data_IF_967569833623
#
_entry.id   IF_967569833623
#
_cell.length_a   1.000
_cell.length_b   1.000
_cell.length_c   1.000
_cell.angle_alpha   90.00
_cell.angle_beta   90.00
_cell.angle_gamma   90.00
#
_symmetry.space_group_name_H-M   'P 1'
#
loop_
_entity.id
_entity.type
_entity.pdbx_description
1 polymer ?
#
# COMPACT_ATOMS: atom_id res chain seq x y z
N UNK A 1 12.48 -14.57 -7.58
CA UNK A 1 14.03 -13.93 -7.75
C UNK A 1 13.99 -13.25 -9.17
N UNK A 2 14.58 -12.27 -9.90
CA UNK A 2 14.14 -11.32 -10.66
C UNK A 2 15.41 -12.01 -11.43
N UNK A 3 15.25 -12.49 -12.61
CA UNK A 3 15.82 -13.08 -13.58
C UNK A 3 17.34 -11.97 -13.93
N UNK A 4 18.75 -12.41 -14.14
CA UNK A 4 19.89 -12.20 -14.52
C UNK A 4 19.59 -11.05 -15.42
N UNK A 5 18.94 -11.37 -16.49
CA UNK A 5 18.65 -10.47 -17.62
C UNK A 5 17.77 -9.24 -17.58
N UNK A 6 16.97 -9.52 -16.56
CA UNK A 6 16.44 -8.24 -16.12
C UNK A 6 17.10 -7.15 -15.03
N UNK A 7 18.24 -7.20 -14.67
CA UNK A 7 18.88 -6.46 -13.70
C UNK A 7 19.13 -5.48 -14.19
N UNK A 8 19.26 -4.69 -15.58
CA UNK A 8 19.55 -3.30 -16.73
C UNK A 8 18.49 -2.92 -15.68
N UNK A 9 17.23 -3.30 -16.58
CA UNK A 9 16.05 -2.54 -16.55
C UNK A 9 15.38 -2.29 -14.79
N UNK A 10 16.03 -3.58 -14.02
CA UNK A 10 15.71 -3.02 -12.71
C UNK A 10 16.19 -1.84 -12.17
N UNK A 11 17.42 -1.47 -12.53
CA UNK A 11 18.79 -0.88 -12.16
C UNK A 11 17.91 0.85 -12.38
N UNK A 12 18.06 0.73 -13.69
CA UNK A 12 16.97 1.42 -14.41
C UNK A 12 15.57 2.23 -13.47
N UNK A 13 14.58 1.70 -13.81
CA UNK A 13 13.38 1.62 -12.96
C UNK A 13 13.72 2.49 -11.18
N UNK A 14 14.80 1.85 -10.81
CA UNK A 14 15.36 1.88 -9.36
C UNK A 14 15.62 3.48 -9.53
N UNK A 15 16.11 4.12 -10.72
CA UNK A 15 16.38 5.47 -10.44
C UNK A 15 15.43 6.24 -10.51
N UNK A 16 13.69 6.02 -10.70
CA UNK A 16 13.16 6.68 -10.85
C UNK A 16 12.06 7.01 -9.60
N UNK A 17 12.26 5.52 -8.88
CA UNK A 17 10.63 5.75 -7.56
C UNK A 17 12.37 5.47 -6.62
N UNK A 18 13.56 4.98 -6.55
CA UNK A 18 14.37 4.65 -5.53
C UNK A 18 13.57 3.62 -4.99
N UNK A 19 12.77 2.43 -5.13
CA UNK A 19 13.24 1.34 -5.16
C UNK A 19 12.73 0.49 -6.00
N UNK A 20 12.64 -1.29 -5.73
CA UNK A 20 12.58 -2.29 -7.19
C UNK A 20 10.90 -1.87 -7.71
N UNK A 21 10.86 -0.71 -8.74
CA UNK A 21 9.81 -1.07 -9.40
C UNK A 21 9.31 -2.15 -10.53
N UNK A 22 10.10 -2.80 -10.66
CA UNK A 22 10.02 -4.23 -11.84
C UNK A 22 9.24 -5.24 -10.51
N UNK A 23 9.98 -5.24 -9.37
CA UNK A 23 9.34 -6.31 -8.31
C UNK A 23 8.14 -5.88 -7.86
N UNK A 24 7.68 -4.26 -8.15
CA UNK A 24 6.52 -3.76 -7.16
C UNK A 24 5.34 -3.95 -8.01
N UNK A 25 5.54 -4.08 -9.63
CA UNK A 25 4.77 -4.14 -10.49
C UNK A 25 4.29 -5.58 -10.94
N UNK A 26 4.98 -6.46 -10.34
CA UNK A 26 4.98 -8.30 -10.35
C UNK A 26 4.20 -8.67 -9.29
N UNK A 27 4.21 -8.24 -8.08
CA UNK A 27 3.36 -8.60 -6.85
C UNK A 27 1.99 -8.13 -6.90
N UNK A 28 1.20 -9.05 -6.32
CA UNK A 28 -0.59 -8.66 -6.62
C UNK A 28 -1.09 -7.69 -5.45
N UNK A 29 -1.75 -6.65 -6.33
CA UNK A 29 -1.98 -5.45 -4.93
C UNK A 29 -2.81 -5.81 -3.77
N UNK A 30 -3.41 -7.04 -3.53
CA UNK A 30 -4.21 -7.61 -3.00
C UNK A 30 -3.35 -8.87 -1.86
N UNK A 31 -2.07 -8.91 -2.53
CA UNK A 31 -1.37 -9.78 -1.46
C UNK A 31 -1.39 -9.73 0.15
N UNK A 32 -1.72 -11.15 0.25
CA UNK A 32 -1.27 -11.57 2.07
C UNK A 32 -0.01 -10.94 2.49
N UNK A 33 -0.24 -10.67 3.77
CA UNK A 33 0.87 -10.50 4.98
C UNK A 33 1.37 -11.59 6.05
N UNK A 34 2.11 -12.33 6.41
CA UNK A 34 2.05 -13.21 7.28
C UNK A 34 1.94 -12.03 9.11
N UNK A 35 1.12 -12.38 10.12
CA UNK A 35 1.04 -11.94 10.92
C UNK A 35 2.37 -11.96 12.09
N UNK A 36 3.05 -10.75 11.63
CA UNK A 36 4.05 -10.79 12.68
C UNK A 36 3.92 -9.94 14.42
N UNK A 37 2.83 -9.84 14.26
CA UNK A 37 2.13 -9.50 15.97
C UNK A 37 2.12 -10.40 17.02
N UNK A 38 2.77 -9.79 17.66
CA UNK A 38 2.77 -11.07 19.51
C UNK A 38 1.37 -11.13 19.58
N UNK A 39 1.47 -12.43 19.93
CA UNK A 39 -0.01 -13.03 20.57
C UNK A 39 -0.91 -12.29 21.29
N UNK A 40 -0.58 -11.45 21.61
CA UNK A 40 -1.11 -10.73 22.89
C UNK A 40 -1.83 -9.38 22.39
N UNK A 41 -1.81 -9.15 21.15
CA UNK A 41 -2.33 -8.30 20.20
C UNK A 41 -3.20 -8.47 19.63
N UNK A 42 -3.37 -10.10 19.40
CA UNK A 42 -4.30 -10.85 18.56
C UNK A 42 -5.25 -10.60 19.52
N UNK A 43 -6.62 -10.58 18.74
CA UNK A 43 -7.94 -10.76 19.29
C UNK A 43 -8.30 -8.74 20.42
N UNK A 44 -7.39 -8.25 20.18
CA UNK A 44 -7.66 -6.74 20.97
C UNK A 44 -8.57 -5.70 19.83
N UNK A 45 -8.96 -6.32 18.96
CA UNK A 45 -9.77 -4.88 17.99
C UNK A 45 -11.02 -5.56 17.43
N UNK A 46 -11.45 -6.25 18.35
CA UNK A 46 -13.06 -6.57 18.77
C UNK A 46 -14.15 -5.93 19.06
N UNK A 47 -13.68 -4.54 19.55
CA UNK A 47 -14.71 -3.75 20.35
C UNK A 47 -14.97 -2.59 19.22
N UNK A 48 -15.32 -2.60 18.17
CA UNK A 48 -14.96 -1.31 17.46
C UNK A 48 -16.52 -0.47 17.51
N UNK A 49 -17.34 -0.89 18.78
CA UNK A 49 -18.20 0.43 19.17
C UNK A 49 -17.39 1.55 20.13
N UNK A 50 -18.81 2.50 19.04
CA UNK A 50 -17.60 3.91 19.87
C UNK A 50 -16.75 4.50 18.80
N UNK A 51 -15.75 3.85 18.14
CA UNK A 51 -14.97 4.44 17.61
C UNK A 51 -15.57 5.31 16.39
N UNK A 52 -14.77 6.28 16.61
CA UNK A 52 -15.38 7.55 15.67
C UNK A 52 -14.84 6.98 13.75
N UNK A 53 -15.85 6.95 12.81
CA UNK A 53 -15.54 7.06 11.82
C UNK A 53 -14.60 8.00 11.20
N UNK A 54 -13.14 7.04 10.15
CA UNK A 54 -12.42 7.97 9.38
C UNK A 54 -12.56 7.79 8.19
N UNK A 55 -11.37 9.59 7.79
CA UNK A 55 -11.83 9.68 6.87
C UNK A 55 -9.96 9.94 6.13
N UNK A 56 -9.18 8.87 5.29
CA UNK A 56 -8.23 8.31 5.10
C UNK A 56 -7.22 9.40 3.93
N UNK A 57 -6.69 10.33 3.84
CA UNK A 57 -6.21 10.99 2.64
C UNK A 57 -4.37 10.45 2.92
N UNK A 58 -4.39 10.41 1.48
CA UNK A 58 -3.28 9.70 0.34
C UNK A 58 -2.88 10.76 -0.01
N UNK A 59 -1.70 11.22 0.10
CA UNK A 59 -1.19 12.50 -0.84
C UNK A 59 0.12 11.74 -1.09
N UNK A 60 0.03 12.19 -2.66
CA UNK A 60 0.62 11.56 -3.76
C UNK A 60 1.54 12.23 -4.50
N UNK A 61 2.81 12.31 -4.44
CA UNK A 61 3.66 13.20 -6.03
C UNK A 61 4.73 11.43 -6.77
N UNK A 62 4.18 11.95 -8.17
CA UNK A 62 4.88 11.09 -9.27
C UNK A 62 5.05 9.44 -8.70
N UNK A 63 4.32 9.34 -7.77
CA UNK A 63 4.39 7.89 -7.00
C UNK A 63 4.07 6.71 -8.13
N UNK A 64 4.67 5.71 -7.73
CA UNK A 64 4.49 4.61 -8.73
C UNK A 64 3.19 3.95 -8.72
N UNK A 65 2.07 4.07 -9.85
CA UNK A 65 0.78 3.30 -9.69
C UNK A 65 0.75 1.95 -8.78
N UNK A 66 1.59 1.12 -9.31
CA UNK A 66 1.65 -0.24 -8.25
C UNK A 66 1.78 -0.10 -6.54
N UNK A 67 2.42 0.44 -6.38
CA UNK A 67 2.85 1.36 -4.80
C UNK A 67 1.60 1.87 -4.05
N UNK A 68 0.98 2.91 -5.02
CA UNK A 68 -0.09 4.04 -4.64
C UNK A 68 -1.76 2.85 -4.73
N UNK A 69 -1.95 1.79 -5.83
CA UNK A 69 -3.07 0.95 -5.59
C UNK A 69 -2.93 0.14 -4.35
N UNK A 70 -1.20 -0.03 -4.09
CA UNK A 70 -1.58 -1.93 -2.99
C UNK A 70 -1.85 -0.84 -1.89
N UNK A 71 -1.57 0.11 -1.73
CA UNK A 71 -1.97 1.20 -0.22
C UNK A 71 -3.28 1.26 -0.54
N UNK A 72 -4.18 1.49 -1.22
CA UNK A 72 -5.43 2.10 -1.53
C UNK A 72 -6.22 0.66 -0.86
N UNK A 73 -5.78 -0.91 -1.91
CA UNK A 73 -6.10 -2.09 -1.64
C UNK A 73 -5.86 -2.27 0.40
N UNK A 74 -4.90 -2.52 0.79
CA UNK A 74 -4.23 -2.69 1.59
C UNK A 74 -5.18 -2.07 3.15
N UNK A 75 -6.01 -0.29 2.70
CA UNK A 75 -7.11 0.28 3.64
C UNK A 75 -7.71 -0.58 3.52
N UNK A 76 -8.43 -0.72 2.62
CA UNK A 76 -9.97 -1.76 1.96
C UNK A 76 -10.17 -2.69 2.70
N UNK A 77 -9.37 -3.42 2.27
CA UNK A 77 -8.86 -5.03 2.82
C UNK A 77 -8.72 -5.20 4.67
N UNK A 78 -8.52 -4.13 4.94
CA UNK A 78 -7.56 -4.51 6.48
C UNK A 78 -8.10 -3.14 7.23
N UNK A 79 -9.01 -2.62 7.32
CA UNK A 79 -9.30 -1.77 7.87
C UNK A 79 -11.29 -2.32 8.26
N UNK A 80 -11.74 -1.99 8.70
CA UNK A 80 -12.86 -2.84 9.52
C UNK A 80 -13.92 -1.31 8.87
N UNK A 81 -14.85 -1.64 7.79
CA UNK A 81 -15.39 -1.13 6.76
C UNK A 81 -16.77 -0.24 7.63
N UNK A 82 -17.19 -0.61 8.58
CA UNK A 82 -17.66 0.45 9.36
C UNK A 82 -17.05 1.58 9.71
N UNK A 83 -15.86 1.90 10.18
CA UNK A 83 -15.12 3.23 10.34
C UNK A 83 -14.44 3.61 9.74
N UNK A 84 -14.59 3.17 8.24
CA UNK A 84 -13.82 3.85 7.08
C UNK A 84 -15.09 4.36 6.21
N UNK A 85 -15.01 5.90 6.35
CA UNK A 85 -15.92 6.71 5.84
C UNK A 85 -15.47 6.79 4.31
N UNK A 86 -14.11 7.64 4.10
CA UNK A 86 -13.95 7.62 2.63
C UNK A 86 -12.12 7.67 2.43
N UNK A 87 -11.59 7.62 1.01
CA UNK A 87 -10.36 7.26 0.79
C UNK A 87 -10.08 8.78 -0.34
N UNK A 88 -9.09 9.61 0.28
CA UNK A 88 -8.91 10.55 -0.71
C UNK A 88 -8.02 11.01 -1.02
N UNK A 89 -7.81 10.98 -2.29
CA UNK A 89 -6.11 10.81 -2.80
C UNK A 89 -5.78 12.27 -3.59
N UNK A 90 -4.82 12.58 -2.84
CA UNK A 90 -4.05 13.78 -3.26
C UNK A 90 -3.29 14.24 -3.93
N UNK A 91 -3.44 14.56 -5.32
CA UNK A 91 -2.58 14.66 -6.22
C UNK A 91 -1.51 16.09 -5.79
N UNK A 92 -0.22 15.90 -5.39
CA UNK A 92 0.57 17.19 -5.14
C UNK A 92 0.95 17.93 -6.38
N UNK A 93 0.84 17.82 -7.63
CA UNK A 93 0.96 18.62 -8.45
C UNK A 93 2.04 17.44 -9.74
N UNK A 94 2.06 16.14 -9.52
CA UNK A 94 2.85 15.03 -10.73
C UNK A 94 2.80 15.45 -11.98
N UNK A 95 4.05 15.40 -11.78
CA UNK A 95 4.55 15.97 -13.51
C UNK A 95 4.95 14.84 -14.74
N UNK A 96 4.26 13.52 -14.26
CA UNK A 96 4.58 12.25 -15.21
C UNK A 96 3.41 11.96 -16.15
#
# INVERSE_FOLDING_TARGET
>A
MIPSHEMPRMQELYHINRFNLMASDRIPLNRSLPDVRKKRCQGKYTDLEGLPSTSIIIVFHNEAWSTLLRTVHSVINRSPRVLLKEILLVDDNSNR
#
